data_IF_750221046472
#
_entry.id   IF_750221046472
#
_cell.length_a   1.000
_cell.length_b   1.000
_cell.length_c   1.000
_cell.angle_alpha   90.00
_cell.angle_beta   90.00
_cell.angle_gamma   90.00
#
_symmetry.space_group_name_H-M   'P 1'
#
loop_
_entity.id
_entity.type
_entity.pdbx_description
1 polymer ?
#
# COMPACT_ATOMS: atom_id res chain seq x y z
N UNK A 1 6.76 -14.35 -5.44
CA UNK A 1 6.06 -13.90 -4.14
C UNK A 1 6.45 -14.31 -3.10
N UNK A 2 7.80 -13.40 -2.32
CA UNK A 2 8.13 -13.77 -1.54
C UNK A 2 7.50 -13.26 0.10
N UNK A 3 6.07 -13.58 0.14
CA UNK A 3 5.72 -13.18 1.48
C UNK A 3 5.21 -14.81 2.07
N UNK A 4 6.00 -15.29 3.18
CA UNK A 4 5.74 -16.22 3.59
C UNK A 4 5.03 -15.77 4.97
N UNK A 5 4.76 -14.50 4.95
CA UNK A 5 3.75 -13.98 5.81
C UNK A 5 2.55 -12.65 5.41
N UNK A 6 1.59 -12.07 5.12
CA UNK A 6 0.59 -11.26 4.73
C UNK A 6 -0.44 -11.48 4.34
N UNK A 7 -1.52 -11.08 4.02
CA UNK A 7 -3.10 -11.38 3.53
C UNK A 7 -2.31 -10.64 2.20
N UNK A 8 -3.01 -11.83 1.20
CA UNK A 8 -3.14 -11.33 -0.39
C UNK A 8 -4.37 -10.57 -0.76
N UNK A 9 -4.63 -9.99 -1.51
CA UNK A 9 -6.17 -9.48 -2.20
C UNK A 9 -5.93 -9.37 -3.42
N UNK A 10 -6.72 -9.43 -4.13
CA UNK A 10 -6.51 -8.56 -5.69
C UNK A 10 -6.52 -6.99 -5.59
N UNK A 11 -5.58 -6.88 -6.21
CA UNK A 11 -5.05 -4.85 -6.32
C UNK A 11 -3.37 -5.16 -6.04
N UNK A 12 -3.09 -3.76 -5.99
CA UNK A 12 -1.32 -3.60 -5.26
C UNK A 12 -1.54 -2.45 -4.86
N UNK A 13 -0.22 -3.15 -3.69
CA UNK A 13 0.37 -1.25 -2.68
C UNK A 13 1.63 -1.50 -2.92
N UNK A 14 1.99 -0.22 -2.87
CA UNK A 14 3.48 -0.18 -2.50
C UNK A 14 4.25 0.54 -1.78
N UNK A 15 4.94 0.53 -0.38
CA UNK A 15 5.89 2.13 -0.53
C UNK A 15 7.26 1.97 -1.35
N UNK A 16 7.31 3.52 -2.02
CA UNK A 16 8.15 3.93 -2.76
C UNK A 16 9.71 4.39 -1.54
N UNK A 17 10.48 4.07 -0.97
CA UNK A 17 11.13 5.20 -0.73
C UNK A 17 12.67 5.51 -1.28
N UNK A 18 12.66 7.05 -2.02
CA UNK A 18 14.09 7.31 -2.74
C UNK A 18 14.35 9.00 -2.11
N UNK A 19 15.52 9.05 -1.84
CA UNK A 19 15.94 10.37 -1.93
C UNK A 19 15.16 10.77 -0.53
N UNK A 20 15.07 10.13 -0.01
CA UNK A 20 14.28 10.60 1.39
C UNK A 20 12.94 11.06 1.24
N UNK A 21 12.22 10.71 0.55
CA UNK A 21 10.51 10.93 0.23
C UNK A 21 10.28 9.40 0.84
N UNK A 22 9.06 9.23 0.94
CA UNK A 22 8.51 8.22 0.61
C UNK A 22 6.96 8.45 0.48
N UNK A 23 6.50 7.62 -0.90
CA UNK A 23 5.59 7.46 -1.54
C UNK A 23 4.15 5.69 -1.73
N UNK A 24 3.31 6.23 -1.24
CA UNK A 24 2.36 5.19 -1.26
C UNK A 24 1.95 5.01 -3.00
N UNK A 25 2.40 3.78 -3.56
CA UNK A 25 2.01 3.41 -4.88
C UNK A 25 0.76 2.80 -4.76
N UNK A 26 -0.82 3.01 -4.91
CA UNK A 26 -1.59 2.51 -4.82
C UNK A 26 -2.13 2.59 -3.32
N UNK A 27 -3.60 2.04 -3.38
CA UNK A 27 -4.22 1.73 -1.92
C UNK A 27 -4.84 0.40 -1.74
N UNK A 28 -4.61 -0.60 -2.70
CA UNK A 28 -5.12 -1.76 -2.86
C UNK A 28 -6.70 -1.58 -3.16
N UNK A 29 -7.45 -2.64 -2.65
CA UNK A 29 -8.72 -3.05 -2.82
C UNK A 29 -9.59 -2.78 -1.32
N UNK A 30 -8.74 -3.61 -0.42
CA UNK A 30 -9.45 -3.42 0.76
C UNK A 30 -8.73 -2.88 2.29
N UNK A 31 -9.88 -2.04 3.10
CA UNK A 31 -9.30 -0.85 3.52
C UNK A 31 -8.27 -1.00 4.68
N UNK A 32 -8.28 -2.22 4.72
CA UNK A 32 -7.24 -3.08 6.27
C UNK A 32 -6.64 -3.94 5.46
N UNK A 33 -6.25 -4.31 4.58
CA UNK A 33 -5.36 -5.34 3.63
C UNK A 33 -3.71 -4.92 3.99
N UNK A 34 -4.05 -3.53 3.56
CA UNK A 34 -2.81 -2.81 3.91
C UNK A 34 -2.08 -2.42 5.10
N UNK A 35 -2.92 -1.95 5.73
CA UNK A 35 -2.71 -1.64 7.07
C UNK A 35 -2.25 -2.45 8.02
N UNK A 36 -2.93 -3.45 7.53
CA UNK A 36 -2.12 -4.83 8.32
C UNK A 36 -1.06 -5.48 7.75
N UNK A 37 -1.16 -5.72 6.57
CA UNK A 37 0.72 -5.60 6.09
C UNK A 37 1.39 -4.77 6.25
N UNK A 38 1.09 -3.40 6.64
CA UNK A 38 2.50 -2.86 7.02
C UNK A 38 2.59 -2.38 8.58
N UNK A 39 1.71 -3.13 9.24
CA UNK A 39 2.26 -3.39 10.64
C UNK A 39 2.74 -5.14 10.79
N UNK A 40 2.55 -6.05 10.29
CA UNK A 40 2.80 -7.29 9.74
C UNK A 40 4.87 -7.12 9.80
N UNK A 41 4.65 -6.21 8.85
CA UNK A 41 6.00 -6.16 8.17
C UNK A 41 6.99 -4.93 8.91
N UNK A 42 6.46 -4.43 9.88
CA UNK A 42 6.68 -3.47 10.45
C UNK A 42 7.19 -1.78 9.95
N UNK A 43 6.12 -1.74 8.84
CA UNK A 43 6.93 -0.62 7.77
C UNK A 43 5.74 0.65 8.50
N UNK A 44 6.05 1.53 8.75
CA UNK A 44 5.35 3.05 9.19
C UNK A 44 5.28 3.34 7.73
N UNK A 45 3.80 4.14 7.94
CA UNK A 45 3.07 4.89 7.17
C UNK A 45 2.60 6.26 7.30
N UNK A 46 3.30 6.20 8.65
CA UNK A 46 2.66 7.68 9.23
C UNK A 46 3.52 8.98 8.55
N UNK A 47 4.38 8.49 8.02
CA UNK A 47 5.54 9.42 6.80
C UNK A 47 5.28 9.53 5.85
N UNK A 48 4.27 8.64 5.11
CA UNK A 48 4.13 8.88 3.70
C UNK A 48 3.23 10.22 3.35
N UNK A 49 3.86 10.97 2.70
CA UNK A 49 3.42 12.45 2.53
C UNK A 49 2.58 12.43 1.22
N UNK A 50 2.88 11.44 0.19
CA UNK A 50 2.49 11.74 -1.04
C UNK A 50 1.89 10.21 -1.66
N UNK A 51 0.75 10.32 -2.11
CA UNK A 51 -0.16 8.85 -2.50
C UNK A 51 -0.33 8.80 -4.04
N UNK A 52 0.62 8.06 -4.84
CA UNK A 52 0.46 7.84 -6.06
C UNK A 52 -0.86 6.73 -6.52
N UNK A 53 -1.48 7.26 -7.53
CA UNK A 53 -2.89 6.22 -8.03
C UNK A 53 -2.55 5.71 -9.59
N UNK A 54 -2.16 4.53 -9.92
CA UNK A 54 -1.86 4.03 -11.09
C UNK A 54 -2.42 4.66 -12.67
N UNK A 55 -4.21 3.93 -11.89
CA UNK A 55 -5.09 4.25 -12.39
C UNK A 55 -6.66 4.06 -11.72
N UNK A 56 -7.69 4.35 -12.22
CA UNK A 56 -9.21 4.36 -11.76
C UNK A 56 -9.99 3.55 -11.50
N UNK A 57 -9.22 2.55 -11.27
CA UNK A 57 -9.85 0.98 -10.90
C UNK A 57 -10.02 0.76 -9.76
N UNK A 58 -11.00 -0.03 -8.79
CA UNK A 58 -11.75 -0.15 -7.37
C UNK A 58 -10.22 -0.96 -6.62
N UNK A 59 -9.50 -1.52 -7.41
CA UNK A 59 -8.56 -2.90 -6.87
C UNK A 59 -7.26 -1.76 -6.40
N UNK A 60 -7.18 -0.47 -7.00
CA UNK A 60 -6.25 0.21 -6.90
C UNK A 60 -6.10 1.54 -6.20
N UNK A 61 -7.79 2.07 -5.37
CA UNK A 61 -7.79 2.83 -4.66
C UNK A 61 -9.14 2.73 -4.01
N UNK A 62 -9.19 1.18 -3.76
CA UNK A 62 -10.21 1.37 -2.07
C UNK A 62 -9.94 1.42 -0.73
N UNK A 63 -8.64 2.00 -0.72
CA UNK A 63 -7.96 2.28 0.23
C UNK A 63 -8.57 3.97 0.62
N UNK A 64 -9.08 3.98 0.25
CA UNK A 64 -9.16 6.26 -0.47
C UNK A 64 -10.40 6.54 -0.54
N UNK A 65 -11.21 5.49 -1.12
CA UNK A 65 -12.33 5.59 -1.85
C UNK A 65 -13.68 5.06 -1.50
#
# INVERSE_FOLDING_TARGET
MFADKGIGEWGYVAVIEVDGYKILFDTGNKSKTVLQNALDLNVDLLDVEDVFLSHNHSDHMGGVC
#
